data_IF_501949364168
#
_entry.id   IF_501949364168
#
_cell.length_a   1.000
_cell.length_b   1.000
_cell.length_c   1.000
_cell.angle_alpha   90.00
_cell.angle_beta   90.00
_cell.angle_gamma   90.00
#
_symmetry.space_group_name_H-M   'P 1'
#
loop_
_entity.id
_entity.type
_entity.pdbx_description
1 polymer ?
#
# COMPACT_ATOMS: atom_id res chain seq x y z
N UNK A 1 6.94 77.60 -31.51
CA UNK A 1 8.24 76.75 -31.78
C UNK A 1 7.49 75.97 -30.32
N UNK A 2 6.34 75.03 -29.95
CA UNK A 2 5.67 74.47 -29.47
C UNK A 2 5.41 72.62 -29.28
N UNK A 3 6.12 72.55 -28.57
CA UNK A 3 6.36 70.64 -28.67
C UNK A 3 5.53 70.41 -27.69
N UNK A 4 3.83 69.70 -28.13
CA UNK A 4 3.16 69.17 -27.46
C UNK A 4 3.86 67.51 -27.27
N UNK A 5 4.11 67.24 -26.05
CA UNK A 5 4.36 65.71 -25.20
C UNK A 5 3.53 65.34 -24.82
N UNK A 6 3.09 64.57 -25.82
CA UNK A 6 1.95 62.94 -25.55
C UNK A 6 2.57 62.19 -24.38
N UNK A 7 1.84 62.10 -23.17
CA UNK A 7 2.06 60.46 -22.42
C UNK A 7 1.23 59.65 -23.15
N UNK A 8 2.01 58.41 -23.12
CA UNK A 8 0.96 56.90 -23.27
C UNK A 8 1.15 56.20 -22.08
N UNK A 9 -0.14 56.32 -21.47
CA UNK A 9 -0.81 54.99 -20.67
C UNK A 9 -0.50 54.01 -21.18
N UNK A 10 0.30 53.18 -20.66
CA UNK A 10 0.27 51.43 -20.55
C UNK A 10 -0.55 50.51 -20.06
N UNK A 11 -1.63 50.36 -20.52
CA UNK A 11 -2.31 49.29 -19.50
C UNK A 11 -2.09 48.21 -19.83
N UNK A 12 -1.27 47.72 -18.95
CA UNK A 12 -1.01 46.07 -18.90
C UNK A 12 -2.02 44.98 -18.19
N UNK A 13 -3.05 45.18 -19.55
CA UNK A 13 -3.70 44.03 -19.25
C UNK A 13 -3.19 42.33 -18.45
N UNK A 14 -3.78 42.27 -17.57
CA UNK A 14 -3.09 41.34 -16.86
C UNK A 14 -4.28 40.13 -17.41
N UNK A 15 -3.97 39.57 -18.22
CA UNK A 15 -5.10 38.41 -19.18
C UNK A 15 -4.68 37.12 -18.02
N UNK A 16 -5.32 36.73 -16.60
CA UNK A 16 -5.15 35.79 -16.44
C UNK A 16 -5.43 34.47 -17.32
N UNK A 17 -4.83 33.98 -17.95
CA UNK A 17 -4.31 32.53 -18.50
C UNK A 17 -4.75 31.60 -17.83
N UNK A 18 -6.18 31.20 -17.47
CA UNK A 18 -6.80 30.04 -16.91
C UNK A 18 -5.43 28.79 -17.38
N UNK A 19 -5.37 28.17 -16.53
CA UNK A 19 -4.59 27.07 -16.93
C UNK A 19 -5.45 25.82 -16.75
N UNK A 20 -5.40 25.10 -18.04
CA UNK A 20 -6.58 24.12 -17.77
C UNK A 20 -6.15 22.76 -16.73
N UNK A 21 -6.59 22.32 -16.15
CA UNK A 21 -6.60 22.02 -14.44
C UNK A 21 -6.84 20.30 -15.52
N UNK A 22 -5.36 19.77 -15.54
CA UNK A 22 -5.33 18.33 -16.44
C UNK A 22 -5.27 17.49 -14.71
N UNK A 23 -6.25 16.51 -14.93
CA UNK A 23 -5.89 15.20 -13.88
C UNK A 23 -4.76 14.90 -14.23
N UNK A 24 -4.27 14.46 -13.61
CA UNK A 24 -2.59 13.15 -13.36
C UNK A 24 -3.19 12.31 -12.51
N UNK A 25 -2.07 10.91 -12.82
CA UNK A 25 -2.55 10.01 -12.33
C UNK A 25 -1.35 9.47 -11.83
N UNK A 26 -0.72 9.19 -10.57
CA UNK A 26 0.49 9.37 -9.74
C UNK A 26 -0.07 7.04 -9.28
N UNK A 27 1.20 6.24 -9.73
CA UNK A 27 1.44 4.79 -9.35
C UNK A 27 2.62 5.05 -8.81
N UNK A 28 2.01 4.02 -7.39
CA UNK A 28 3.24 3.38 -6.61
C UNK A 28 3.21 2.78 -5.98
N UNK A 29 4.09 1.89 -4.92
CA UNK A 29 3.83 0.57 -4.85
C UNK A 29 3.58 0.79 -3.33
N UNK A 30 3.64 0.27 -2.73
CA UNK A 30 2.91 -0.01 -0.68
C UNK A 30 5.22 0.19 -0.37
N UNK A 31 5.01 0.93 0.84
CA UNK A 31 6.10 1.38 1.49
C UNK A 31 6.57 0.78 2.56
N UNK A 32 5.24 0.24 2.99
CA UNK A 32 5.21 -1.15 4.19
C UNK A 32 4.47 -2.19 3.97
N UNK A 33 5.12 -3.56 4.26
CA UNK A 33 4.18 -4.80 4.07
C UNK A 33 4.46 -5.56 5.23
N UNK A 34 3.27 -6.45 5.97
CA UNK A 34 3.33 -7.73 6.71
C UNK A 34 2.07 -7.96 6.88
N UNK A 35 2.72 -9.52 7.10
CA UNK A 35 1.34 -10.34 7.67
C UNK A 35 1.73 -10.77 9.35
N UNK A 36 0.37 -10.71 9.69
CA UNK A 36 -0.11 -11.60 11.30
C UNK A 36 -0.29 -12.81 11.35
N UNK A 37 -0.17 -13.92 12.36
CA UNK A 37 -0.86 -14.90 12.28
C UNK A 37 -1.52 -15.10 13.65
N UNK A 38 -2.63 -15.59 13.66
CA UNK A 38 -3.57 -15.82 14.80
C UNK A 38 -3.06 -16.69 15.76
N UNK A 39 -3.00 -18.12 15.08
CA UNK A 39 -2.39 -19.49 15.68
C UNK A 39 -0.56 -19.37 15.90
N UNK A 40 -0.37 -18.09 15.74
CA UNK A 40 1.53 -18.05 16.02
C UNK A 40 1.38 -16.43 16.30
N UNK A 41 1.07 -16.35 17.62
CA UNK A 41 1.00 -15.20 17.61
C UNK A 41 2.27 -13.86 17.78
N UNK A 42 3.45 -14.84 17.89
CA UNK A 42 5.17 -14.48 18.21
C UNK A 42 5.67 -14.02 16.72
N UNK A 43 4.87 -14.59 15.89
CA UNK A 43 5.53 -14.61 14.46
C UNK A 43 4.85 -13.59 13.62
N UNK A 44 5.82 -13.03 12.40
CA UNK A 44 5.54 -12.08 11.67
C UNK A 44 5.70 -12.29 10.33
N UNK A 45 5.66 -11.83 9.34
CA UNK A 45 6.10 -11.60 8.02
C UNK A 45 6.31 -10.72 7.00
N UNK A 46 7.33 -9.46 7.53
CA UNK A 46 7.64 -8.09 7.33
C UNK A 46 8.59 -8.39 5.98
N UNK A 47 9.52 -9.58 6.11
CA UNK A 47 10.28 -9.64 5.00
C UNK A 47 9.76 -10.83 3.53
N UNK A 48 8.60 -10.92 3.82
CA UNK A 48 7.99 -11.89 3.09
C UNK A 48 7.59 -11.57 1.32
N UNK A 49 7.22 -12.43 0.88
CA UNK A 49 7.39 -11.98 -1.06
C UNK A 49 6.04 -11.98 -1.21
N UNK A 50 4.79 -11.55 -0.20
CA UNK A 50 3.66 -11.63 -0.48
C UNK A 50 2.54 -11.61 0.97
N UNK A 51 1.51 -10.88 0.51
CA UNK A 51 0.52 -10.88 1.93
C UNK A 51 -0.36 -12.29 2.16
N UNK A 52 -0.34 -12.65 3.20
CA UNK A 52 -0.91 -13.44 3.86
C UNK A 52 -2.21 -13.24 4.10
N UNK A 53 -3.66 -13.32 4.05
CA UNK A 53 -4.80 -13.09 4.48
C UNK A 53 -6.03 -13.80 4.35
N UNK A 54 -6.94 -13.97 5.35
CA UNK A 54 -8.01 -15.42 5.40
C UNK A 54 -7.82 -16.39 6.31
N UNK A 55 -7.75 -17.37 6.36
CA UNK A 55 -7.55 -18.16 7.43
C UNK A 55 -6.69 -19.56 6.54
N UNK A 56 -6.21 -20.36 7.77
CA UNK A 56 -5.96 -22.00 7.31
C UNK A 56 -6.89 -23.19 7.07
N UNK A 57 -6.56 -24.13 6.93
CA UNK A 57 -7.24 -25.22 7.12
C UNK A 57 -7.71 -25.07 8.26
N UNK A 58 -7.25 -24.98 9.56
CA UNK A 58 -7.45 -24.77 10.61
C UNK A 58 -8.36 -23.56 11.66
N UNK A 59 -8.96 -22.83 10.36
CA UNK A 59 -9.82 -21.67 10.29
C UNK A 59 -8.94 -20.57 11.37
N UNK A 60 -8.04 -20.50 11.58
CA UNK A 60 -6.97 -19.92 12.39
C UNK A 60 -6.71 -18.31 11.61
N UNK A 61 -6.87 -17.03 11.60
CA UNK A 61 -7.17 -15.91 10.90
C UNK A 61 -5.71 -15.44 10.69
N UNK A 62 -5.67 -14.76 9.39
CA UNK A 62 -4.29 -14.10 8.68
C UNK A 62 -4.83 -13.16 8.37
N UNK A 63 -3.72 -11.76 8.85
CA UNK A 63 -4.15 -10.41 8.05
C UNK A 63 -3.22 -9.76 7.93
N UNK A 64 -2.93 -9.10 6.82
CA UNK A 64 -2.00 -8.92 6.31
C UNK A 64 -2.15 -6.74 7.11
N UNK A 65 -0.98 -5.95 6.80
CA UNK A 65 -1.29 -4.72 6.90
C UNK A 65 -0.03 -4.21 5.71
N UNK A 66 -0.55 -3.34 4.70
CA UNK A 66 -0.43 -2.43 4.38
C UNK A 66 0.09 -0.52 4.08
N UNK A 67 1.30 -0.13 4.38
CA UNK A 67 1.06 1.53 4.12
C UNK A 67 1.48 1.75 2.73
N UNK A 68 1.46 3.25 2.47
CA UNK A 68 1.71 4.03 1.45
C UNK A 68 2.22 5.32 1.88
N UNK A 69 2.72 5.84 1.23
CA UNK A 69 3.66 6.79 1.50
C UNK A 69 2.93 7.89 0.43
N UNK A 70 1.29 8.27 0.57
CA UNK A 70 0.54 9.25 -0.14
C UNK A 70 1.31 10.62 -0.44
N UNK A 71 1.64 11.13 0.81
CA UNK A 71 2.02 12.68 0.91
C UNK A 71 3.27 12.49 -0.11
N UNK A 72 4.79 11.42 0.04
CA UNK A 72 5.84 12.01 -0.66
C UNK A 72 5.46 11.62 -2.38
N UNK A 73 3.91 11.39 -2.78
CA UNK A 73 4.21 10.86 -4.14
C UNK A 73 2.90 12.17 -4.60
N UNK A 74 1.97 12.81 -3.90
CA UNK A 74 1.22 13.68 -4.19
C UNK A 74 1.61 15.02 -3.97
N UNK A 75 1.37 15.82 -4.93
CA UNK A 75 2.02 17.62 -5.15
C UNK A 75 0.69 18.36 -3.93
N UNK A 76 1.61 19.24 -3.41
CA UNK A 76 1.06 19.81 -2.05
C UNK A 76 -0.21 20.67 -2.74
N UNK A 77 -0.91 20.65 -2.32
CA UNK A 77 -2.64 20.96 -2.51
C UNK A 77 -3.32 20.34 -3.91
N UNK A 78 -3.10 19.32 -4.46
CA UNK A 78 -3.52 18.45 -5.47
C UNK A 78 -5.00 18.15 -4.19
N UNK A 79 -6.07 17.88 -5.17
CA UNK A 79 -7.37 17.50 -4.94
C UNK A 79 -7.61 15.76 -5.22
N UNK A 80 -7.31 14.92 -4.44
CA UNK A 80 -7.51 13.70 -4.92
C UNK A 80 -9.14 13.42 -5.26
N UNK A 81 -9.12 12.74 -6.00
CA UNK A 81 -10.48 12.60 -6.99
C UNK A 81 -10.83 11.03 -6.81
N UNK A 82 -9.88 10.50 -6.91
CA UNK A 82 -9.82 8.52 -7.01
C UNK A 82 -8.83 8.04 -6.67
N UNK A 83 -9.03 6.88 -5.96
CA UNK A 83 -8.10 6.17 -5.35
C UNK A 83 -8.12 4.77 -5.97
N UNK A 84 -7.39 3.72 -6.43
CA UNK A 84 -7.25 2.17 -6.75
C UNK A 84 -6.37 1.62 -6.29
N UNK A 85 -6.30 0.70 -5.16
CA UNK A 85 -5.55 -0.20 -5.00
C UNK A 85 -5.61 -1.88 -5.79
N UNK A 86 -4.57 -1.39 -5.86
CA UNK A 86 -4.50 -2.91 -7.21
C UNK A 86 -3.78 -4.17 -6.38
N UNK A 87 -4.19 -5.39 -6.08
CA UNK A 87 -3.69 -6.20 -5.30
C UNK A 87 -3.77 -7.67 -6.34
N UNK A 88 -2.36 -8.45 -6.56
CA UNK A 88 -2.76 -9.75 -7.53
C UNK A 88 -2.99 -10.93 -6.29
N UNK A 89 -3.75 -11.44 -7.01
CA UNK A 89 -3.76 -13.03 -5.95
C UNK A 89 -3.21 -13.46 -5.98
N UNK A 90 -2.01 -13.83 -5.64
CA UNK A 90 -0.53 -14.76 -5.75
C UNK A 90 -1.26 -16.58 -6.13
N UNK A 91 -2.55 -17.29 -4.81
CA UNK A 91 -2.83 -18.32 -4.47
C UNK A 91 -3.79 -18.26 -3.36
N UNK A 92 -4.55 -19.35 -3.95
CA UNK A 92 -5.64 -19.57 -2.14
C UNK A 92 -5.37 -21.19 -1.74
N UNK A 93 -5.05 -20.81 -0.71
CA UNK A 93 -4.66 -22.11 0.41
C UNK A 93 -5.77 -23.10 0.39
N UNK A 94 -5.50 -24.45 0.20
CA UNK A 94 -7.03 -25.39 -0.17
C UNK A 94 -6.79 -25.94 -1.77
N UNK A 95 -6.42 -25.17 -2.36
CA UNK A 95 -6.05 -25.69 -3.89
C UNK A 95 -5.12 -26.91 -4.57
N UNK A 96 -5.08 -27.65 -3.20
CA UNK A 96 -3.84 -28.68 -2.92
C UNK A 96 -5.36 -30.11 -3.41
N UNK A 97 -5.07 -30.90 -4.90
CA UNK A 97 -5.78 -32.31 -5.48
C UNK A 97 -6.71 -32.36 -5.11
N UNK A 98 -7.98 -31.60 -4.20
CA UNK A 98 -8.93 -32.26 -3.62
C UNK A 98 -9.90 -31.11 -3.69
N UNK A 99 -10.44 -30.92 -5.02
CA UNK A 99 -11.95 -30.55 -5.18
C UNK A 99 -12.81 -29.29 -4.90
N UNK A 100 -11.67 -28.36 -3.84
CA UNK A 100 -13.05 -27.48 -3.47
C UNK A 100 -12.73 -26.13 -4.02
N UNK A 101 -13.62 -25.89 -4.78
CA UNK A 101 -13.70 -24.45 -5.64
C UNK A 101 -13.31 -23.64 -4.61
N UNK A 102 -12.58 -22.45 -5.20
CA UNK A 102 -12.70 -21.61 -4.13
C UNK A 102 -13.78 -20.43 -4.57
N UNK A 103 -14.56 -21.01 -3.56
CA UNK A 103 -15.82 -20.17 -2.98
C UNK A 103 -14.97 -18.71 -2.69
N UNK A 104 -16.46 -17.20 -3.55
CA UNK A 104 -15.96 -16.34 -3.20
C UNK A 104 -15.38 -15.78 -1.56
N UNK A 105 -13.93 -15.25 -1.87
CA UNK A 105 -13.57 -15.14 -0.28
C UNK A 105 -13.47 -13.92 -0.15
N UNK A 106 -14.24 -13.22 0.78
CA UNK A 106 -14.52 -11.95 1.02
C UNK A 106 -13.25 -11.51 1.80
N UNK A 107 -11.98 -10.72 0.91
CA UNK A 107 -10.99 -9.92 1.90
C UNK A 107 -11.61 -8.28 2.12
N UNK A 108 -11.80 -8.61 3.69
CA UNK A 108 -11.94 -6.98 4.25
C UNK A 108 -11.07 -5.90 4.22
N UNK A 109 -11.00 -5.03 3.48
CA UNK A 109 -10.14 -3.63 4.04
C UNK A 109 -10.13 -2.80 4.86
N UNK A 110 -9.51 -2.55 5.69
CA UNK A 110 -9.76 -1.73 7.24
C UNK A 110 -8.52 -0.54 6.98
N UNK A 111 -9.15 0.63 7.55
CA UNK A 111 -7.66 1.46 8.21
C UNK A 111 -7.26 0.67 9.60
N UNK A 112 -6.21 1.21 9.85
CA UNK A 112 -5.24 0.84 10.20
C UNK A 112 -5.16 2.07 11.41
N UNK A 113 -5.71 2.69 13.03
CA UNK A 113 -5.10 3.75 13.73
C UNK A 113 -3.50 4.15 14.27
N UNK A 114 -2.76 2.76 14.34
CA UNK A 114 -1.32 3.31 14.97
C UNK A 114 -0.86 2.59 14.03
N UNK A 115 0.33 2.94 13.35
CA UNK A 115 1.52 2.91 13.17
C UNK A 115 2.02 1.54 13.70
N UNK A 116 2.57 0.49 12.33
CA UNK A 116 3.47 -0.45 12.75
C UNK A 116 4.80 -0.62 12.30
N UNK A 117 5.75 -1.76 12.94
CA UNK A 117 6.61 -1.92 12.15
C UNK A 117 6.49 -3.13 11.10
N UNK A 118 7.77 -2.86 9.59
CA UNK A 118 7.54 -3.56 9.17
C UNK A 118 8.30 -5.33 9.65
N UNK A 119 9.69 -5.01 10.02
CA UNK A 119 10.56 -5.59 10.03
C UNK A 119 10.92 -6.20 8.89
N UNK A 120 11.90 -7.79 9.47
CA UNK A 120 12.71 -8.70 7.94
C UNK A 120 12.19 -10.53 8.79
N UNK A 121 11.06 -10.42 9.15
CA UNK A 121 10.74 -11.91 9.49
C UNK A 121 10.52 -12.45 8.33
N UNK A 122 10.76 -13.77 7.76
CA UNK A 122 10.94 -14.25 6.64
C UNK A 122 11.65 -13.94 5.29
N UNK A 123 12.39 -12.91 5.11
CA UNK A 123 12.85 -12.73 4.58
C UNK A 123 14.10 -13.77 3.88
N UNK A 124 14.00 -13.93 2.38
CA UNK A 124 14.03 -14.85 1.61
C UNK A 124 15.54 -14.96 1.32
N UNK A 125 16.54 -16.17 1.46
CA UNK A 125 17.66 -16.04 1.21
C UNK A 125 18.32 -17.13 0.32
N UNK A 126 18.22 -17.34 -0.81
CA UNK A 126 18.80 -16.34 -1.96
C UNK A 126 17.01 -16.19 -1.98
N UNK A 127 17.14 -15.16 -2.37
CA UNK A 127 15.64 -14.52 -3.14
C UNK A 127 14.92 -14.85 -3.72
N UNK A 128 13.54 -15.03 -3.74
CA UNK A 128 12.62 -15.81 -4.77
C UNK A 128 11.32 -15.10 -5.00
N UNK A 129 11.01 -15.74 -5.85
CA UNK A 129 9.65 -14.84 -5.83
C UNK A 129 8.54 -16.38 -5.59
N UNK A 130 9.11 -17.02 -4.38
CA UNK A 130 7.66 -18.05 -4.23
C UNK A 130 7.08 -17.87 -3.30
N UNK A 131 5.90 -18.03 -2.66
CA UNK A 131 4.70 -17.85 -1.69
C UNK A 131 4.39 -18.92 -1.07
N UNK A 132 5.62 -20.22 -1.53
CA UNK A 132 5.27 -21.71 -0.79
C UNK A 132 5.88 -21.44 0.56
N UNK A 133 5.08 -21.72 1.71
CA UNK A 133 6.03 -21.65 3.38
C UNK A 133 6.03 -20.81 3.77
N UNK A 134 5.19 -19.82 3.35
CA UNK A 134 4.58 -17.98 3.78
C UNK A 134 3.68 -18.03 4.79
N UNK A 135 2.36 -19.12 4.47
CA UNK A 135 1.43 -18.93 5.47
C UNK A 135 1.14 -19.42 7.24
N UNK A 136 2.81 -19.18 7.51
CA UNK A 136 2.89 -19.52 9.28
C UNK A 136 3.52 -18.43 9.68
N UNK A 137 4.24 -17.43 9.02
CA UNK A 137 5.15 -16.73 9.61
C UNK A 137 6.38 -17.06 10.19
N UNK A 138 7.42 -16.43 10.21
CA UNK A 138 8.44 -16.93 11.24
C UNK A 138 8.89 -16.11 13.22
N UNK A 139 9.73 -16.44 13.26
CA UNK A 139 9.85 -15.74 14.61
C UNK A 139 9.98 -14.50 14.25
N UNK A 140 9.29 -14.08 15.15
CA UNK A 140 9.38 -12.10 14.27
C UNK A 140 10.67 -11.70 15.44
N UNK A 141 11.54 -10.72 14.96
CA UNK A 141 12.61 -9.38 15.15
C UNK A 141 12.45 -8.53 15.91
N UNK A 142 13.11 -7.76 16.43
CA UNK A 142 12.63 -6.35 17.05
C UNK A 142 12.02 -5.48 15.54
N UNK A 143 10.88 -5.03 15.50
CA UNK A 143 10.72 -3.79 15.12
C UNK A 143 9.19 -4.83 13.84
N UNK A 144 9.32 -6.07 14.43
CA UNK A 144 8.37 -6.78 13.16
C UNK A 144 6.97 -6.77 13.71
N UNK A 145 5.98 -6.63 13.06
CA UNK A 145 4.61 -6.46 13.49
C UNK A 145 3.98 -7.76 13.87
N UNK A 146 3.41 -8.31 15.12
CA UNK A 146 2.93 -9.39 15.54
C UNK A 146 1.32 -9.47 15.16
N UNK A 147 0.72 -10.16 16.30
CA UNK A 147 -0.89 -10.65 16.74
C UNK A 147 -0.69 -9.73 17.79
N UNK A 148 0.30 -9.57 18.56
CA UNK A 148 0.17 -9.15 20.23
C UNK A 148 1.06 -7.46 19.95
N UNK A 149 2.12 -7.15 19.01
CA UNK A 149 2.19 -6.20 19.08
C UNK A 149 2.24 -5.21 18.27
N UNK A 150 2.10 -3.82 17.68
CA UNK A 150 2.33 -3.47 16.45
C UNK A 150 4.37 -3.04 16.16
N UNK A 151 5.21 -3.41 16.98
CA UNK A 151 6.50 -3.51 16.91
C UNK A 151 7.12 -3.72 18.11
#
# INVERSE_FOLDING_TARGET
MNRKVLLALAVWALTSTARPTSAATVVFGAAKDASIFQNNIDNASGGANGLIVGTNAQSSSRRAAVAFDVAGYIPAGAVIQSVQLDLVLGGVAGGGGGGGAADDVTIGLHRLAADWGEGVAQTQSPASDSLGGQGQGAAAATGDLTWRSNF
#
